data_IF_983091807123
#
_entry.id   IF_983091807123
#
_cell.length_a   1.000
_cell.length_b   1.000
_cell.length_c   1.000
_cell.angle_alpha   90.00
_cell.angle_beta   90.00
_cell.angle_gamma   90.00
#
_symmetry.space_group_name_H-M   'P 1'
#
loop_
_entity.id
_entity.type
_entity.pdbx_description
1 polymer ?
#
# COMPACT_ATOMS: atom_id res chain seq x y z
N UNK A 1 5.97 22.23 -18.09
CA UNK A 1 7.17 22.75 -17.55
C UNK A 1 7.98 22.02 -16.67
N UNK A 2 9.11 21.76 -16.43
CA UNK A 2 9.52 21.11 -14.99
C UNK A 2 8.63 21.10 -14.02
N UNK A 3 8.30 19.79 -13.08
CA UNK A 3 8.03 19.39 -11.99
C UNK A 3 8.13 21.03 -10.67
N UNK A 4 6.74 21.44 -10.83
CA UNK A 4 6.68 22.77 -10.27
C UNK A 4 6.84 21.33 -8.79
N UNK A 5 7.37 22.30 -6.86
CA UNK A 5 7.49 21.65 -6.06
C UNK A 5 6.77 23.09 -5.14
N UNK A 6 6.01 22.84 -4.40
CA UNK A 6 5.40 23.94 -3.80
C UNK A 6 6.27 23.69 -2.52
N UNK A 7 6.82 25.42 -2.01
CA UNK A 7 7.96 25.43 -1.01
C UNK A 7 6.97 25.60 0.47
N UNK A 8 6.96 24.42 0.45
CA UNK A 8 6.76 24.02 2.45
C UNK A 8 7.49 24.40 3.13
N UNK A 9 7.50 24.58 4.59
CA UNK A 9 8.39 24.71 5.78
C UNK A 9 8.94 23.57 5.99
N UNK A 10 10.23 22.71 6.50
CA UNK A 10 10.54 21.67 6.92
C UNK A 10 9.31 20.60 7.83
N UNK A 11 8.67 21.35 8.85
CA UNK A 11 7.79 21.09 9.93
C UNK A 11 6.32 20.17 9.06
N UNK A 12 6.19 20.56 7.86
CA UNK A 12 5.58 19.80 7.20
C UNK A 12 6.11 18.66 6.66
N UNK A 13 7.53 18.04 6.59
CA UNK A 13 8.25 17.08 6.15
C UNK A 13 8.79 16.47 7.48
N UNK A 14 8.12 16.27 8.70
CA UNK A 14 8.58 15.58 9.88
C UNK A 14 9.97 14.44 9.94
N UNK A 15 10.97 14.06 10.51
CA UNK A 15 10.83 12.51 11.11
C UNK A 15 10.41 11.48 10.97
N UNK A 16 10.35 10.32 10.76
CA UNK A 16 9.60 9.45 11.53
C UNK A 16 9.36 9.38 12.92
N UNK A 17 8.68 9.00 13.44
CA UNK A 17 8.55 8.58 14.49
C UNK A 17 8.36 7.78 15.32
N UNK A 18 7.81 6.63 13.96
CA UNK A 18 7.48 5.05 14.50
C UNK A 18 8.03 4.41 12.98
N UNK A 19 8.74 3.23 13.44
CA UNK A 19 9.03 2.57 12.28
C UNK A 19 8.69 1.38 12.06
N UNK A 20 8.02 1.67 10.87
CA UNK A 20 6.90 0.33 10.38
C UNK A 20 7.58 0.33 8.99
N UNK A 21 7.50 -1.28 8.59
CA UNK A 21 6.83 -2.41 9.71
C UNK A 21 8.59 -2.56 10.02
N UNK A 22 8.92 -3.31 11.27
CA UNK A 22 9.76 -2.90 12.09
C UNK A 22 11.19 -3.95 11.47
N UNK A 23 10.64 -4.59 11.04
CA UNK A 23 12.12 -5.30 10.26
C UNK A 23 13.12 -4.44 9.41
N UNK A 24 12.54 -3.45 8.84
CA UNK A 24 12.89 -3.16 7.77
C UNK A 24 13.28 -1.81 8.04
N UNK A 25 12.93 -0.91 9.41
CA UNK A 25 13.54 0.73 9.66
C UNK A 25 13.34 1.78 8.06
N UNK A 26 12.42 0.58 7.51
CA UNK A 26 12.58 2.28 6.13
C UNK A 26 11.71 3.11 6.58
N UNK A 27 11.86 4.03 5.53
CA UNK A 27 10.86 5.31 5.45
C UNK A 27 9.14 5.05 5.05
N UNK A 28 8.16 5.96 5.09
CA UNK A 28 7.34 5.61 4.78
C UNK A 28 7.31 5.83 3.34
N UNK A 29 6.52 5.88 2.29
CA UNK A 29 6.20 5.93 0.86
C UNK A 29 6.19 7.29 0.71
N UNK A 30 5.86 8.26 1.26
CA UNK A 30 5.80 9.72 0.73
C UNK A 30 7.69 10.53 0.88
N UNK A 31 8.38 9.74 1.99
CA UNK A 31 9.33 10.43 2.23
C UNK A 31 10.30 9.74 0.65
N UNK A 32 10.06 8.74 0.15
CA UNK A 32 10.91 8.18 -1.02
C UNK A 32 10.49 8.48 -1.80
N UNK A 33 9.44 8.92 -1.93
CA UNK A 33 8.76 9.46 -3.24
C UNK A 33 9.19 10.98 -3.63
N UNK A 34 8.99 11.63 -2.40
CA UNK A 34 9.71 13.00 -2.13
C UNK A 34 10.81 12.78 -2.85
N UNK A 35 11.86 12.34 -2.67
CA UNK A 35 13.23 12.30 -2.63
C UNK A 35 13.56 11.91 -4.08
N UNK A 36 12.77 10.87 -4.52
CA UNK A 36 12.53 10.60 -6.32
C UNK A 36 12.14 12.05 -6.81
N UNK A 37 11.13 12.30 -6.94
CA UNK A 37 10.78 13.50 -7.16
C UNK A 37 11.72 15.12 -7.51
N UNK A 38 12.57 14.91 -6.21
CA UNK A 38 13.58 16.25 -6.14
C UNK A 38 14.28 15.87 -6.93
N UNK A 39 14.95 14.33 -6.85
CA UNK A 39 16.02 14.28 -8.00
C UNK A 39 15.80 14.31 -9.25
N UNK A 40 14.43 13.95 -9.76
CA UNK A 40 14.65 13.80 -11.13
C UNK A 40 13.50 14.93 -11.89
N UNK A 41 12.72 16.21 -10.50
CA UNK A 41 12.34 17.04 -10.77
C UNK A 41 12.57 18.00 -12.19
N UNK A 42 13.86 18.59 -12.73
CA UNK A 42 13.49 18.63 -14.01
C UNK A 42 13.02 18.04 -15.39
N UNK A 43 13.34 16.83 -14.90
CA UNK A 43 13.28 15.63 -16.12
C UNK A 43 11.14 15.31 -16.19
N UNK A 44 11.16 15.54 -15.09
CA UNK A 44 9.54 15.42 -14.95
C UNK A 44 8.35 16.83 -15.39
N UNK A 45 8.01 16.30 -16.73
CA UNK A 45 7.07 18.03 -17.61
C UNK A 45 5.89 17.85 -17.19
N UNK A 46 5.32 18.85 -16.36
CA UNK A 46 3.66 18.65 -16.25
C UNK A 46 3.26 20.20 -15.88
N UNK A 47 2.00 20.39 -15.19
CA UNK A 47 1.29 21.70 -14.77
C UNK A 47 0.90 21.25 -13.55
N UNK A 48 0.97 20.64 -12.91
CA UNK A 48 0.98 20.28 -11.78
C UNK A 48 1.71 20.82 -10.84
N UNK A 49 1.32 20.88 -9.36
CA UNK A 49 2.10 20.97 -8.42
C UNK A 49 2.23 20.35 -7.36
N UNK A 50 3.33 20.09 -7.12
CA UNK A 50 3.57 18.70 -6.17
C UNK A 50 3.25 19.75 -4.62
N UNK A 51 2.81 19.45 -3.38
CA UNK A 51 2.50 19.49 -2.52
C UNK A 51 2.66 18.32 -1.25
N UNK A 52 4.64 18.81 -0.88
CA UNK A 52 5.54 17.86 -0.33
C UNK A 52 5.62 17.83 0.89
N UNK A 53 4.33 16.77 0.95
CA UNK A 53 3.79 16.72 2.68
C UNK A 53 4.54 15.34 3.14
N UNK A 54 4.48 15.01 4.12
CA UNK A 54 4.94 13.31 4.58
C UNK A 54 3.45 13.42 5.94
N UNK A 55 2.41 12.79 4.84
CA UNK A 55 0.94 12.89 5.71
C UNK A 55 1.01 11.82 6.87
N UNK A 56 1.53 10.67 6.86
CA UNK A 56 2.22 9.59 7.65
C UNK A 56 2.76 10.07 8.85
N UNK A 57 4.05 10.47 8.58
CA UNK A 57 5.01 11.28 9.26
C UNK A 57 4.21 12.33 10.39
N UNK A 58 3.81 13.66 9.63
CA UNK A 58 3.01 14.70 10.34
C UNK A 58 1.86 13.96 11.23
N UNK A 59 0.89 13.34 10.49
CA UNK A 59 -0.75 13.01 11.24
C UNK A 59 -0.39 11.90 12.76
N UNK A 60 0.58 11.36 12.45
CA UNK A 60 0.78 10.67 13.25
C UNK A 60 1.88 11.01 14.86
N UNK A 61 2.15 12.51 14.70
CA UNK A 61 3.66 13.44 14.90
C UNK A 61 2.18 13.39 16.37
N UNK A 62 2.63 13.69 17.54
CA UNK A 62 2.41 13.66 18.98
C UNK A 62 1.23 15.08 19.25
N UNK A 63 2.03 16.01 18.21
CA UNK A 63 1.54 17.41 18.56
C UNK A 63 0.56 17.92 17.31
N UNK A 64 0.61 16.95 16.16
CA UNK A 64 0.08 17.20 14.78
C UNK A 64 -1.55 17.76 15.79
N UNK A 65 -2.41 16.94 16.37
CA UNK A 65 -3.88 17.60 16.91
C UNK A 65 -3.98 18.56 17.38
N UNK A 66 -3.25 19.19 18.19
CA UNK A 66 -2.93 20.16 18.93
C UNK A 66 -2.91 21.58 17.87
N UNK A 67 -2.25 21.23 16.70
CA UNK A 67 -1.46 22.11 15.78
C UNK A 67 -1.87 22.37 14.66
N UNK A 68 -2.89 21.54 14.54
CA UNK A 68 -3.66 21.38 12.74
C UNK A 68 -4.35 23.08 12.02
N UNK A 69 -4.89 23.58 12.78
CA UNK A 69 -4.94 24.99 12.70
C UNK A 69 -3.47 26.06 12.21
N UNK A 70 -2.50 25.51 13.36
CA UNK A 70 -1.44 25.96 12.61
C UNK A 70 -0.71 25.52 11.08
N UNK A 71 -1.09 24.18 11.09
CA UNK A 71 -0.23 24.02 9.66
C UNK A 71 -1.43 24.01 8.60
N UNK A 72 -2.62 24.32 8.87
CA UNK A 72 -3.80 24.39 7.88
C UNK A 72 -3.44 26.09 7.33
N UNK A 73 -3.19 26.89 8.66
CA UNK A 73 -2.82 28.07 8.15
C UNK A 73 -1.66 28.82 7.02
N UNK A 74 -0.28 27.97 7.88
CA UNK A 74 0.89 27.64 6.82
C UNK A 74 0.72 27.18 5.60
N UNK A 75 -0.32 26.35 5.72
CA UNK A 75 -0.41 25.89 3.87
C UNK A 75 -1.35 26.71 3.21
N UNK A 76 -2.41 27.69 3.43
CA UNK A 76 -3.14 28.57 2.82
C UNK A 76 -2.68 29.20 2.60
N UNK A 77 -1.53 30.17 3.48
CA UNK A 77 -0.94 30.85 2.85
C UNK A 77 0.39 30.55 2.06
N UNK A 78 1.04 29.31 1.61
CA UNK A 78 1.42 28.98 0.64
C UNK A 78 0.92 28.69 -0.72
N UNK A 79 -0.46 28.00 -0.70
CA UNK A 79 -0.69 28.32 -1.73
C UNK A 79 -1.07 29.51 -2.23
N UNK A 80 -1.85 30.50 -1.28
CA UNK A 80 -2.08 31.67 -1.99
C UNK A 80 -0.79 32.53 -2.52
N UNK A 81 0.26 31.85 -2.65
CA UNK A 81 1.28 32.65 -3.30
C UNK A 81 1.17 32.00 -5.05
N UNK A 82 0.49 31.00 -5.38
CA UNK A 82 0.48 30.06 -6.27
C UNK A 82 -1.22 31.05 -7.46
N UNK A 83 -0.81 31.00 -8.65
CA UNK A 83 -2.06 31.16 -9.21
C UNK A 83 -3.37 30.08 -8.70
N UNK A 84 -4.26 31.22 -9.37
CA UNK A 84 -5.55 30.86 -8.77
C UNK A 84 -6.12 29.43 -9.18
N UNK A 85 -6.03 28.88 -10.77
CA UNK A 85 -6.13 27.95 -11.12
C UNK A 85 -5.03 26.77 -11.04
N UNK A 86 -4.36 26.97 -9.77
CA UNK A 86 -3.08 26.07 -10.13
C UNK A 86 -3.99 24.52 -9.77
N UNK A 87 -3.39 23.29 -10.43
CA UNK A 87 -3.66 22.10 -9.85
C UNK A 87 -2.85 21.28 -9.00
N UNK A 88 -3.15 20.96 -8.32
CA UNK A 88 -2.37 20.17 -7.10
C UNK A 88 -2.20 18.39 -6.97
N UNK A 89 -1.21 17.93 -6.70
CA UNK A 89 -1.12 16.92 -6.65
C UNK A 89 -0.20 15.99 -4.96
N UNK A 90 -0.57 15.30 -4.84
CA UNK A 90 0.12 15.15 -3.30
C UNK A 90 -0.08 13.55 -2.96
N UNK A 91 1.03 12.77 -2.46
CA UNK A 91 0.93 11.15 -2.22
C UNK A 91 0.76 10.89 -0.57
N UNK A 92 0.18 10.07 -0.18
CA UNK A 92 -0.32 10.00 1.15
C UNK A 92 -0.36 8.39 1.17
N UNK A 93 0.10 7.90 2.27
CA UNK A 93 0.20 6.78 2.52
C UNK A 93 -1.00 6.10 4.54
N UNK A 94 -1.02 7.32 4.61
CA UNK A 94 -2.09 7.65 6.07
C UNK A 94 -3.01 7.10 5.69
N UNK A 95 -3.76 6.00 6.20
CA UNK A 95 -4.99 5.24 5.85
C UNK A 95 -6.48 6.71 6.28
N UNK A 96 -6.50 7.51 6.76
CA UNK A 96 -7.59 8.63 6.48
C UNK A 96 -7.33 9.89 5.54
N UNK A 97 -6.31 9.59 4.64
CA UNK A 97 -5.81 10.13 4.13
C UNK A 97 -5.00 11.94 4.74
N UNK A 98 -5.20 13.02 3.79
CA UNK A 98 -4.75 13.87 4.30
C UNK A 98 -5.90 14.80 5.35
N UNK A 99 -5.38 15.07 6.29
CA UNK A 99 -5.86 15.71 7.07
C UNK A 99 -6.12 17.55 7.22
N UNK A 100 -5.48 17.96 6.63
CA UNK A 100 -5.36 19.62 5.82
C UNK A 100 -6.55 20.08 5.21
N UNK A 101 -6.41 21.31 5.09
CA UNK A 101 -7.85 21.99 4.11
C UNK A 101 -6.73 21.56 2.46
N UNK A 102 -7.02 21.04 1.79
CA UNK A 102 -6.67 21.28 0.30
C UNK A 102 -7.28 21.72 -0.71
N UNK A 103 -6.96 22.49 -1.65
CA UNK A 103 -7.02 22.90 -2.37
C UNK A 103 -8.39 21.59 -3.29
N UNK A 104 -10.00 22.17 -3.76
CA UNK A 104 -10.82 21.24 -4.32
C UNK A 104 -9.92 20.17 -5.81
N UNK A 105 -9.55 20.43 -6.31
CA UNK A 105 -8.37 20.17 -7.38
C UNK A 105 -7.58 19.64 -7.30
N UNK A 106 -7.25 19.25 -5.79
CA UNK A 106 -5.87 18.15 -5.41
C UNK A 106 -6.36 16.80 -6.15
N UNK A 107 -5.25 16.75 -6.65
CA UNK A 107 -5.18 15.26 -6.87
C UNK A 107 -4.34 14.32 -5.94
N UNK A 108 -5.02 13.67 -4.98
CA UNK A 108 -4.77 12.80 -4.08
C UNK A 108 -4.18 11.23 -4.86
N UNK A 109 -3.18 10.95 -4.50
CA UNK A 109 -2.49 9.79 -4.83
C UNK A 109 -2.56 8.81 -3.85
N UNK A 110 -3.19 8.02 -2.93
CA UNK A 110 -3.45 7.21 -1.97
C UNK A 110 -3.24 5.49 -1.82
N UNK A 111 -2.47 5.71 -1.17
CA UNK A 111 -2.64 3.75 -0.20
C UNK A 111 -3.60 3.36 -0.15
N UNK A 112 -4.57 3.99 0.79
CA UNK A 112 -5.73 3.53 1.05
C UNK A 112 -6.78 4.66 1.29
N UNK A 113 -6.75 5.77 0.32
CA UNK A 113 -7.79 6.56 0.10
C UNK A 113 -7.26 7.69 -0.70
N UNK A 114 -8.12 8.46 -1.70
CA UNK A 114 -7.71 9.42 -2.46
C UNK A 114 -8.61 9.24 -3.80
N UNK A 115 -7.76 9.90 -5.03
CA UNK A 115 -8.44 9.57 -6.34
C UNK A 115 -7.59 9.00 -7.11
N UNK A 116 -6.63 8.49 -6.47
CA UNK A 116 -5.80 7.66 -7.16
C UNK A 116 -5.40 6.40 -6.52
N UNK A 117 -5.51 5.73 -6.61
CA UNK A 117 -5.14 4.36 -6.10
C UNK A 117 -3.56 4.26 -6.28
N UNK A 118 -2.69 4.05 -4.68
CA UNK A 118 -0.97 3.71 -4.68
C UNK A 118 -1.00 1.93 -4.21
N UNK A 119 0.11 1.76 -4.12
CA UNK A 119 0.05 0.29 -3.93
C UNK A 119 0.45 0.66 -1.93
N UNK A 120 0.02 0.28 -1.19
CA UNK A 120 0.75 -0.04 0.01
C UNK A 120 1.90 -0.82 0.54
N UNK A 121 2.97 0.36 0.85
CA UNK A 121 4.26 0.36 0.56
C UNK A 121 5.13 0.56 1.64
N UNK A 122 6.39 0.09 1.94
CA UNK A 122 7.41 0.91 3.39
C UNK A 122 8.88 0.10 2.26
N UNK A 123 9.74 1.10 2.55
CA UNK A 123 10.75 1.00 2.16
C UNK A 123 11.21 -0.53 2.86
N UNK A 124 12.19 -1.35 1.44
CA UNK A 124 12.86 -2.33 2.00
C UNK A 124 14.39 -2.88 1.86
N UNK A 125 14.81 -1.75 2.70
CA UNK A 125 16.60 -0.71 2.37
C UNK A 125 17.13 -2.86 1.95
N UNK A 126 17.01 -3.88 2.74
CA UNK A 126 17.83 -5.10 2.34
C UNK A 126 17.19 -6.03 1.28
N UNK A 127 15.87 -5.75 0.25
CA UNK A 127 15.24 -6.71 -0.21
C UNK A 127 14.95 -8.36 -0.10
N UNK A 128 14.65 -8.00 1.73
CA UNK A 128 14.35 -8.93 2.67
C UNK A 128 13.62 -9.57 2.14
N UNK A 129 11.99 -9.65 1.81
CA UNK A 129 11.38 -10.25 1.10
C UNK A 129 11.46 -11.20 -0.45
N UNK A 130 12.36 -10.46 -1.51
CA UNK A 130 12.67 -10.68 -2.83
C UNK A 130 13.78 -11.94 -2.18
N UNK A 131 14.56 -12.02 -1.08
CA UNK A 131 15.48 -12.91 -1.08
C UNK A 131 14.85 -14.22 -0.89
N UNK A 132 13.69 -14.19 -0.17
CA UNK A 132 13.04 -15.46 0.34
C UNK A 132 13.26 -16.70 -0.65
N UNK A 133 13.44 -17.71 -0.09
CA UNK A 133 13.48 -18.91 -0.99
C UNK A 133 12.09 -19.61 -1.19
N UNK A 134 11.40 -19.63 -2.43
CA UNK A 134 9.68 -20.12 -2.48
C UNK A 134 10.08 -21.25 -2.03
N UNK A 135 8.54 -22.24 -2.10
CA UNK A 135 7.95 -23.47 -1.93
C UNK A 135 7.99 -23.86 -3.34
N UNK A 136 7.91 -24.78 -3.96
CA UNK A 136 7.66 -25.97 -4.85
C UNK A 136 5.98 -25.68 -4.94
N UNK A 137 5.01 -25.76 -5.86
CA UNK A 137 3.44 -26.07 -5.60
C UNK A 137 2.97 -27.45 -4.97
N UNK A 138 3.83 -28.26 -5.25
CA UNK A 138 3.37 -29.49 -4.36
C UNK A 138 4.20 -29.86 -3.09
N UNK A 139 4.65 -28.79 -2.41
CA UNK A 139 4.73 -28.86 -1.26
C UNK A 139 4.38 -27.67 -0.10
N UNK A 140 3.17 -27.22 -0.83
CA UNK A 140 2.23 -26.26 0.52
C UNK A 140 1.52 -27.24 1.40
N UNK A 141 1.88 -26.50 2.09
CA UNK A 141 1.11 -27.50 3.77
C UNK A 141 -0.01 -26.43 3.68
N UNK A 142 -0.82 -25.21 2.80
CA UNK A 142 -1.66 -24.44 3.12
C UNK A 142 -2.25 -24.29 2.45
N UNK A 143 -3.38 -24.71 2.10
CA UNK A 143 -4.33 -24.24 0.41
C UNK A 143 -4.41 -22.59 0.87
N UNK A 144 -4.59 -21.70 1.90
CA UNK A 144 -4.19 -20.32 1.96
C UNK A 144 -4.29 -19.62 3.84
N UNK A 145 -3.07 -18.92 4.03
CA UNK A 145 -2.79 -18.10 5.16
C UNK A 145 -2.94 -16.73 4.98
N UNK A 146 -3.18 -16.62 6.91
CA UNK A 146 -3.08 -14.81 7.18
C UNK A 146 -2.56 -14.84 8.37
N UNK A 147 -1.41 -14.33 8.48
CA UNK A 147 -1.03 -13.68 9.44
C UNK A 147 -0.82 -11.88 9.30
N UNK A 148 -1.80 -11.58 10.93
CA UNK A 148 -2.05 -10.13 10.91
C UNK A 148 -2.65 -9.86 12.07
N UNK A 149 -3.08 -8.90 12.23
CA UNK A 149 -3.82 -8.05 13.16
C UNK A 149 -5.49 -7.76 12.90
N UNK A 150 -6.08 -8.09 14.20
CA UNK A 150 -7.53 -7.81 14.02
C UNK A 150 -7.82 -5.78 14.19
N UNK A 151 -7.43 -5.16 12.77
CA UNK A 151 -7.63 -4.29 12.84
C UNK A 151 -9.35 -3.40 12.28
N UNK A 152 -10.13 -4.56 11.84
CA UNK A 152 -11.38 -3.88 10.64
C UNK A 152 -11.89 -5.41 10.62
N UNK A 153 -13.52 -5.16 11.03
CA UNK A 153 -14.32 -6.29 10.79
C UNK A 153 -14.53 -6.95 9.84
N UNK A 154 -13.69 -6.90 8.76
CA UNK A 154 -13.24 -8.04 7.40
C UNK A 154 -12.53 -8.70 7.93
N UNK A 155 -11.59 -8.41 8.96
CA UNK A 155 -10.63 -9.26 9.15
C UNK A 155 -11.33 -10.59 9.65
N UNK A 156 -12.03 -9.98 11.12
CA UNK A 156 -12.57 -11.33 12.14
C UNK A 156 -14.19 -12.09 11.16
N UNK A 157 -14.68 -11.15 10.04
CA UNK A 157 -15.57 -11.69 9.20
C UNK A 157 -14.75 -12.84 8.69
N UNK A 158 -13.78 -12.92 8.16
CA UNK A 158 -12.65 -13.54 7.19
C UNK A 158 -12.05 -14.65 7.99
N UNK A 159 -11.98 -14.72 9.10
CA UNK A 159 -11.40 -15.65 10.03
C UNK A 159 -12.64 -16.45 10.24
N UNK A 160 -14.14 -16.03 10.92
CA UNK A 160 -15.14 -16.74 11.11
C UNK A 160 -15.69 -17.82 10.48
N UNK A 161 -15.14 -17.48 8.68
CA UNK A 161 -15.55 -18.04 7.27
C UNK A 161 -14.50 -19.47 7.36
N UNK A 162 -13.34 -18.88 7.05
CA UNK A 162 -12.38 -19.90 6.56
C UNK A 162 -12.25 -20.55 7.88
N UNK A 163 -12.33 -21.95 8.08
CA UNK A 163 -12.25 -22.33 9.30
C UNK A 163 -11.79 -24.07 9.33
N UNK A 164 -11.62 -23.88 7.92
CA UNK A 164 -11.17 -25.04 6.99
C UNK A 164 -9.88 -25.72 7.42
N UNK A 165 -8.81 -26.82 7.53
CA UNK A 165 -8.03 -27.86 8.52
C UNK A 165 -7.05 -27.00 7.31
N UNK A 166 -7.02 -27.04 6.12
CA UNK A 166 -5.97 -26.28 4.82
C UNK A 166 -5.56 -25.08 5.13
N UNK A 167 -7.20 -24.22 6.14
CA UNK A 167 -6.47 -22.95 6.14
C UNK A 167 -5.85 -22.60 7.43
N UNK A 168 -4.56 -21.74 7.22
CA UNK A 168 -4.24 -21.24 8.70
C UNK A 168 -4.35 -19.78 8.50
N UNK A 169 -4.57 -18.82 9.91
CA UNK A 169 -4.73 -17.79 10.31
C UNK A 169 -3.95 -17.56 11.64
N UNK A 170 -3.03 -16.81 11.61
CA UNK A 170 -2.35 -16.19 12.87
C UNK A 170 -3.12 -14.56 13.29
N UNK A 171 -3.62 -14.28 13.95
CA UNK A 171 -4.29 -13.35 14.10
C UNK A 171 -4.02 -12.65 15.66
N UNK A 172 -2.93 -11.46 15.75
CA UNK A 172 -2.78 -10.42 16.74
C UNK A 172 -4.20 -9.63 17.33
N UNK A 173 -4.78 -9.71 18.45
CA UNK A 173 -6.05 -8.42 18.87
C UNK A 173 -5.56 -7.41 19.33
N UNK A 174 -4.09 -7.38 19.58
CA UNK A 174 -4.13 -5.31 19.35
C UNK A 174 -2.50 -5.36 18.67
N UNK A 175 -2.91 -4.21 17.65
CA UNK A 175 -1.70 -3.65 16.92
C UNK A 175 -0.64 -3.03 17.59
N UNK A 176 0.33 -3.32 16.59
CA UNK A 176 1.41 -2.98 17.52
C UNK A 176 2.32 -1.90 16.51
N UNK A 177 3.01 -1.18 16.66
CA UNK A 177 4.01 -0.39 15.97
C UNK A 177 5.80 -1.60 15.83
N UNK A 178 5.49 -2.07 16.99
CA UNK A 178 6.62 -3.42 17.19
C UNK A 178 6.28 -4.48 16.79
N UNK A 179 6.24 -5.06 15.77
CA UNK A 179 6.10 -6.38 15.81
C UNK A 179 7.54 -7.36 16.01
N UNK A 180 7.18 -8.17 17.33
CA UNK A 180 8.56 -9.39 17.40
C UNK A 180 9.12 -10.03 16.22
N UNK A 181 9.96 -10.49 16.36
CA UNK A 181 10.95 -10.52 15.62
C UNK A 181 10.47 -12.24 14.30
N UNK A 182 10.05 -13.18 15.67
CA UNK A 182 9.28 -14.21 15.84
C UNK A 182 7.76 -13.90 14.54
N UNK A 183 7.29 -13.39 15.28
CA UNK A 183 6.27 -12.98 14.10
C UNK A 183 6.26 -12.69 12.80
N UNK A 184 7.70 -11.55 12.67
CA UNK A 184 7.85 -11.53 11.01
C UNK A 184 8.22 -12.56 10.63
N UNK A 185 8.88 -13.74 10.91
CA UNK A 185 9.38 -14.79 10.71
C UNK A 185 8.21 -15.67 9.98
N UNK A 186 7.43 -15.91 11.46
CA UNK A 186 5.84 -16.46 10.92
C UNK A 186 5.17 -16.40 10.06
N UNK A 187 5.15 -14.95 9.62
CA UNK A 187 4.90 -14.17 8.88
C UNK A 187 5.19 -14.87 7.16
N UNK A 188 6.65 -14.92 7.27
CA UNK A 188 7.00 -14.73 5.72
C UNK A 188 7.19 -16.73 5.62
N UNK A 189 7.41 -17.65 7.21
CA UNK A 189 7.72 -18.96 6.65
C UNK A 189 5.86 -19.28 6.49
N UNK A 190 4.72 -19.00 7.00
CA UNK A 190 3.38 -19.53 6.86
C UNK A 190 3.02 -18.93 5.19
N UNK A 191 3.28 -17.67 4.54
CA UNK A 191 3.35 -16.92 3.56
C UNK A 191 3.65 -18.05 2.43
N UNK A 192 5.10 -18.59 2.43
CA UNK A 192 5.84 -19.36 1.60
C UNK A 192 5.22 -21.01 1.74
N UNK A 193 4.26 -21.21 2.86
CA UNK A 193 4.27 -22.51 2.80
C UNK A 193 2.93 -22.60 2.35
N UNK A 194 2.14 -21.45 2.19
CA UNK A 194 0.94 -20.92 1.41
C UNK A 194 0.63 -20.97 0.22
N UNK A 195 -0.40 -21.87 -0.29
CA UNK A 195 -0.45 -21.49 -1.65
C UNK A 195 -1.26 -20.11 -2.26
N UNK A 196 -1.92 -19.73 -1.32
CA UNK A 196 -2.65 -18.53 -1.36
C UNK A 196 -2.49 -18.04 0.01
N UNK A 197 -1.93 -16.50 -0.24
CA UNK A 197 -2.01 -15.44 0.89
C UNK A 197 -3.14 -14.38 0.91
N UNK A 198 -3.83 -14.58 2.22
CA UNK A 198 -5.27 -13.76 2.34
C UNK A 198 -4.42 -12.28 2.82
N UNK A 199 -4.99 -11.47 1.97
CA UNK A 199 -4.70 -9.57 2.41
C UNK A 199 -5.88 -9.22 2.42
N UNK A 200 -6.97 -9.23 3.79
CA UNK A 200 -7.69 -8.38 3.93
C UNK A 200 -7.16 -7.06 4.22
N UNK A 201 -8.42 -6.15 3.98
CA UNK A 201 -8.07 -4.79 4.35
C UNK A 201 -7.66 -4.33 5.78
N UNK A 202 -6.93 -3.37 6.21
CA UNK A 202 -6.98 -3.50 7.44
C UNK A 202 -7.76 -2.13 7.83
N UNK A 203 -7.24 -1.12 8.38
CA UNK A 203 -8.15 -0.16 9.00
C UNK A 203 -8.31 0.73 7.77
N UNK A 204 -7.31 1.26 6.65
CA UNK A 204 -7.12 1.03 5.17
C UNK A 204 -7.64 0.52 4.62
N UNK A 205 -8.46 1.09 3.21
CA UNK A 205 -8.35 -0.09 2.25
C UNK A 205 -7.52 -0.70 1.35
N UNK A 206 -6.74 -1.00 1.66
CA UNK A 206 -5.08 -1.55 1.64
C UNK A 206 -4.69 -2.64 2.71
N UNK A 207 -4.45 -3.06 2.03
CA UNK A 207 -3.67 -4.34 2.88
C UNK A 207 -1.95 -4.36 2.32
N UNK A 208 -1.00 -4.08 3.67
CA UNK A 208 0.62 -4.22 3.10
C UNK A 208 0.87 -6.29 2.54
N UNK A 209 0.01 -7.12 3.55
CA UNK A 209 -0.07 -8.30 3.27
C UNK A 209 -0.37 -8.86 1.28
N UNK A 210 -1.26 -7.70 1.02
CA UNK A 210 -1.36 -7.99 -0.83
C UNK A 210 -0.09 -7.90 -1.04
N UNK A 211 0.72 -6.90 -1.20
CA UNK A 211 2.46 -6.53 -1.60
C UNK A 211 3.31 -7.41 -1.19
N UNK A 212 3.15 -7.54 -0.12
CA UNK A 212 4.57 -8.58 0.47
C UNK A 212 4.38 -9.91 -0.20
N UNK A 213 3.10 -10.51 0.00
CA UNK A 213 3.05 -11.69 -0.96
C UNK A 213 3.32 -11.80 -2.19
N UNK A 214 3.18 -10.64 -2.79
CA UNK A 214 3.37 -10.34 -4.29
C UNK A 214 5.06 -10.55 -4.50
N UNK A 215 5.97 -9.79 -3.35
CA UNK A 215 7.15 -10.35 -3.27
C UNK A 215 7.20 -11.45 -3.06
N UNK A 216 7.00 -12.34 -1.94
CA UNK A 216 7.16 -13.72 -1.77
C UNK A 216 6.90 -14.37 -3.06
N UNK A 217 6.23 -14.01 -4.14
CA UNK A 217 5.68 -14.90 -4.88
C UNK A 217 4.65 -16.23 -4.91
N UNK A 218 3.67 -15.41 -3.73
CA UNK A 218 2.39 -16.06 -3.11
C UNK A 218 1.17 -15.54 -4.19
N UNK A 219 0.60 -15.94 -4.10
CA UNK A 219 -0.63 -15.62 -4.85
C UNK A 219 -1.38 -14.60 -3.72
N UNK A 220 -2.03 -13.24 -4.25
CA UNK A 220 -2.60 -12.72 -2.78
C UNK A 220 -4.30 -12.74 -3.19
N UNK A 221 -4.82 -12.71 -2.35
CA UNK A 221 -5.86 -12.71 -1.97
C UNK A 221 -6.90 -11.34 -1.41
N UNK A 222 -7.04 -10.87 -2.39
CA UNK A 222 -7.71 -9.27 -1.61
C UNK A 222 -8.66 -9.62 -1.44
N UNK A 223 -9.35 -9.21 -0.03
CA UNK A 223 -11.00 -9.19 0.48
C UNK A 223 -11.24 -7.44 1.05
N UNK A 224 -12.11 -7.42 0.46
CA UNK A 224 -12.92 -5.94 0.92
C UNK A 224 -14.44 -5.92 1.28
N UNK A 225 -14.48 -4.64 1.55
CA UNK A 225 -15.88 -4.69 2.09
C UNK A 225 -16.80 -3.30 1.38
N UNK A 226 -16.01 -2.13 1.21
CA UNK A 226 -17.16 -0.81 0.64
C UNK A 226 -16.03 -0.44 -1.05
N UNK A 227 -14.71 -0.29 -0.91
CA UNK A 227 -14.55 0.69 -2.53
C UNK A 227 -13.20 -0.78 -2.71
N UNK A 228 -13.15 -1.38 -3.78
CA UNK A 228 -12.39 -2.18 -4.27
C UNK A 228 -11.00 -1.21 -4.62
N UNK A 229 -9.70 -1.29 -3.94
CA UNK A 229 -8.56 0.03 -3.94
C UNK A 229 -7.47 -1.08 -4.56
N UNK A 230 -7.65 -0.98 -5.57
CA UNK A 230 -6.35 -1.74 -6.41
C UNK A 230 -5.68 -0.39 -6.77
N UNK A 231 -4.71 -0.50 -6.63
CA UNK A 231 -3.52 0.52 -8.00
C UNK A 231 -3.75 0.43 -9.68
N UNK A 232 -3.52 1.13 -10.09
CA UNK A 232 -2.87 0.75 -11.62
C UNK A 232 -4.11 -0.30 -12.05
N UNK A 233 -5.46 -0.10 -11.71
CA UNK A 233 -6.39 -0.98 -12.60
C UNK A 233 -6.29 -0.70 -14.06
N UNK A 234 -5.82 0.53 -14.93
CA UNK A 234 -5.70 1.10 -16.24
C UNK A 234 -5.02 0.21 -17.12
N UNK A 235 -3.85 -0.43 -15.84
CA UNK A 235 -2.26 -0.82 -16.43
C UNK A 235 -2.69 -2.40 -16.54
N UNK A 236 -3.00 -2.63 -15.47
CA UNK A 236 -2.81 -4.30 -14.75
C UNK A 236 -4.57 -4.94 -14.49
N UNK A 237 -4.05 -6.14 -15.22
CA UNK A 237 -4.94 -7.19 -14.79
C UNK A 237 -4.79 -7.80 -13.91
N UNK A 238 -5.69 -7.77 -12.39
CA UNK A 238 -5.28 -8.23 -11.37
C UNK A 238 -6.20 -9.76 -11.43
N UNK A 239 -7.05 -10.25 -12.03
CA UNK A 239 -8.08 -11.28 -12.19
C UNK A 239 -6.62 -12.70 -12.62
N UNK A 240 -6.02 -11.48 -13.55
CA UNK A 240 -4.76 -12.74 -13.99
C UNK A 240 -3.74 -12.90 -13.18
N UNK A 241 -3.44 -12.66 -11.97
CA UNK A 241 -2.21 -12.58 -10.62
C UNK A 241 -2.81 -12.90 -9.89
N UNK A 242 -4.01 -12.42 -9.26
CA UNK A 242 -4.49 -12.70 -7.85
C UNK A 242 -5.94 -12.73 -8.24
N UNK A 243 -6.74 -13.01 -6.24
CA UNK A 243 -7.98 -13.15 -6.29
C UNK A 243 -8.67 -11.96 -5.50
N UNK A 244 -9.72 -11.52 -5.97
CA UNK A 244 -10.29 -10.38 -5.32
C UNK A 244 -11.69 -10.79 -4.90
N UNK A 245 -12.25 -10.55 -3.35
CA UNK A 245 -13.24 -11.09 -2.92
C UNK A 245 -13.85 -10.13 -2.22
N UNK A 246 -15.36 -9.66 -2.25
CA UNK A 246 -15.94 -8.65 -1.35
C UNK A 246 -16.35 -9.68 -0.06
N UNK A 247 -16.62 -9.20 0.86
CA UNK A 247 -16.62 -9.79 2.35
C UNK A 247 -18.16 -10.83 2.23
N UNK A 248 -19.03 -10.32 1.30
CA UNK A 248 -20.41 -11.42 1.06
C UNK A 248 -19.89 -12.77 0.56
N UNK A 249 -18.98 -13.10 -0.04
CA UNK A 249 -18.46 -13.66 -0.93
C UNK A 249 -17.45 -14.85 -0.21
N UNK A 250 -17.18 -14.41 1.37
CA UNK A 250 -16.38 -15.19 2.28
C UNK A 250 -16.80 -16.55 1.79
N UNK A 251 -18.34 -16.86 2.47
CA UNK A 251 -18.52 -18.23 2.35
C UNK A 251 -18.39 -19.08 1.71
N UNK A 252 -18.02 -18.66 0.22
CA UNK A 252 -18.10 -19.29 -1.00
C UNK A 252 -15.98 -19.54 -1.27
N UNK A 253 -15.59 -18.67 -0.59
CA UNK A 253 -14.04 -18.61 -0.40
C UNK A 253 -13.54 -19.85 -0.86
N UNK A 254 -13.33 -20.53 0.02
CA UNK A 254 -12.37 -22.16 -0.08
C UNK A 254 -12.68 -22.43 -0.91
N UNK A 255 -13.92 -23.15 -0.90
CA UNK A 255 -14.50 -23.61 -2.14
C UNK A 255 -14.00 -23.30 -3.97
N UNK A 256 -14.17 -21.97 -3.83
CA UNK A 256 -13.33 -21.10 -5.08
C UNK A 256 -11.44 -21.15 -5.41
N UNK A 257 -10.86 -21.66 -3.83
CA UNK A 257 -9.95 -21.93 -4.23
C UNK A 257 -9.09 -22.74 -4.19
N UNK A 258 -10.06 -23.85 -3.34
CA UNK A 258 -9.70 -25.55 -3.98
C UNK A 258 -10.42 -26.06 -4.98
N UNK A 259 -10.52 -25.25 -5.67
CA UNK A 259 -11.54 -25.38 -7.60
C UNK A 259 -10.22 -25.00 -8.49
N UNK A 260 -9.48 -24.52 -8.06
CA UNK A 260 -8.20 -24.26 -8.44
C UNK A 260 -7.16 -25.14 -9.24
N UNK A 261 -6.71 -25.09 -10.37
CA UNK A 261 -5.78 -25.90 -11.09
C UNK A 261 -4.75 -25.61 -10.48
N UNK A 262 -3.93 -26.97 -10.50
CA UNK A 262 -2.10 -26.55 -10.33
C UNK A 262 -1.39 -25.56 -11.39
N UNK A 263 -1.96 -25.80 -12.72
CA UNK A 263 -1.66 -24.85 -14.15
C UNK A 263 -1.90 -24.10 -13.94
N UNK A 264 -3.36 -23.43 -12.95
CA UNK A 264 -3.69 -22.15 -13.15
C UNK A 264 -3.15 -21.56 -12.10
N UNK A 265 -3.07 -21.85 -11.04
CA UNK A 265 -2.23 -21.29 -10.07
C UNK A 265 -0.56 -21.06 -10.94
N UNK A 266 0.05 -21.96 -11.33
CA UNK A 266 1.29 -21.60 -12.30
C UNK A 266 1.21 -20.34 -13.36
N UNK A 267 0.32 -20.25 -13.69
CA UNK A 267 -0.22 -19.31 -14.23
C UNK A 267 -0.32 -17.70 -13.62
N UNK A 268 -0.79 -17.99 -12.96
CA UNK A 268 -1.07 -16.87 -12.09
C UNK A 268 -0.14 -16.21 -11.53
N UNK A 269 0.57 -17.55 -11.17
CA UNK A 269 2.56 -16.96 -10.60
C UNK A 269 3.32 -16.25 -11.64
N UNK A 270 3.07 -16.86 -12.51
CA UNK A 270 3.89 -16.22 -13.65
C UNK A 270 3.40 -14.99 -14.13
N UNK A 271 2.01 -14.86 -14.35
CA UNK A 271 1.68 -12.98 -14.29
C UNK A 271 2.11 -11.97 -13.28
N UNK A 272 1.90 -12.79 -11.83
CA UNK A 272 2.29 -12.03 -10.63
C UNK A 272 3.61 -11.81 -10.63
N UNK A 273 4.94 -12.49 -11.01
CA UNK A 273 6.44 -11.97 -11.29
C UNK A 273 6.35 -11.08 -11.85
N UNK A 274 5.73 -11.06 -13.55
CA UNK A 274 6.04 -10.29 -14.66
C UNK A 274 5.20 -8.47 -13.95
N UNK A 275 4.50 -8.54 -13.17
CA UNK A 275 3.77 -7.70 -12.55
C UNK A 275 4.59 -7.17 -11.33
N UNK A 276 5.23 -7.99 -10.52
CA UNK A 276 5.55 -7.32 -9.05
C UNK A 276 6.18 -6.25 -9.03
N UNK A 277 7.57 -6.00 -9.86
CA UNK A 277 8.03 -4.99 -10.19
C UNK A 277 6.97 -3.48 -10.03
N UNK A 278 5.75 -3.15 -10.14
CA UNK A 278 5.23 -2.26 -9.78
C UNK A 278 5.17 -1.91 -8.50
N UNK A 279 4.89 -3.28 -7.83
CA UNK A 279 4.95 -3.21 -6.41
C UNK A 279 5.99 -3.26 -5.49
N UNK A 280 7.18 -2.10 -5.76
CA UNK A 280 8.17 -1.58 -5.52
C UNK A 280 7.99 -0.35 -5.23
N UNK A 281 8.74 0.34 -4.73
CA UNK A 281 9.10 1.59 -4.25
C UNK A 281 9.49 2.85 -5.92
N UNK A 282 10.34 2.56 -5.95
CA UNK A 282 10.58 2.49 -7.51
C UNK A 282 9.74 2.02 -8.56
N UNK A 283 9.13 1.30 -8.66
CA UNK A 283 7.67 1.22 -9.47
C UNK A 283 6.63 1.76 -9.38
N UNK A 284 6.79 2.05 -8.38
CA UNK A 284 5.58 3.32 -8.07
C UNK A 284 6.23 4.70 -8.59
N UNK A 285 7.59 4.85 -7.56
CA UNK A 285 7.64 6.06 -8.47
C UNK A 285 7.74 6.27 -10.18
N UNK A 286 7.91 5.17 -10.83
CA UNK A 286 7.67 5.52 -12.38
C UNK A 286 6.45 5.28 -12.95
N UNK A 287 5.37 5.05 -11.81
CA UNK A 287 3.85 5.23 -12.39
C UNK A 287 3.64 6.80 -12.20
N UNK A 288 3.69 6.95 -10.87
CA UNK A 288 3.77 8.76 -10.52
C UNK A 288 4.16 9.44 -11.51
N UNK A 289 5.53 9.40 -12.07
CA UNK A 289 6.08 9.92 -12.80
C UNK A 289 5.24 10.06 -14.16
N UNK A 290 4.94 9.06 -14.98
CA UNK A 290 4.14 8.70 -16.02
C UNK A 290 2.73 9.25 -16.09
N UNK A 291 2.01 9.36 -14.30
CA UNK A 291 0.87 9.91 -14.26
C UNK A 291 0.73 10.98 -14.63
N UNK A 292 1.37 11.63 -13.72
CA UNK A 292 2.09 13.38 -13.80
C UNK A 292 2.35 13.97 -14.93
N UNK A 293 3.51 13.41 -16.24
CA UNK A 293 3.42 13.61 -17.83
C UNK A 293 1.86 13.61 -18.29
N UNK A 294 1.58 12.83 -17.91
CA UNK A 294 0.24 11.91 -19.12
C UNK A 294 -1.01 13.51 -18.32
N UNK A 295 -1.10 14.35 -17.82
CA UNK A 295 -1.62 14.86 -17.22
C UNK A 295 -1.35 16.48 -17.39
N UNK A 296 -0.92 16.75 -18.35
CA UNK A 296 -0.07 18.28 -19.08
C UNK A 296 -1.57 18.86 -19.31
N UNK A 297 -2.49 18.63 -19.35
CA UNK A 297 -3.80 19.11 -20.15
C UNK A 297 -4.65 20.03 -18.89
#
# INVERSE_FOLDING_TARGET
MPLTILPLPSLFRPGTSHVYPPFKKGRYMEEFIYDYLIAHQHDIHTTLVYLPIYWTNLQNHPNFASSIAKYDLLLQRALQTMPQDTRYVTMVQHDDGPRLTLPKNTIIMGACTGTVPLPLLYEDTTNYLEQQTHLPPSKYQWLASFVGTDTHPVRAAMVRHLTQQDITCHVNSTWSPSVPQDDAKRFIETTLSSRFCLAPRGYGRSSFRFFEASQLDTIPVYVWDDIKWLPYQEMLDYDSFSVSVHVSELPTLHDRLAAMSEKECEHRMTHLRDVKRWFTLEGMCEYIVTYLQQNHL
#
